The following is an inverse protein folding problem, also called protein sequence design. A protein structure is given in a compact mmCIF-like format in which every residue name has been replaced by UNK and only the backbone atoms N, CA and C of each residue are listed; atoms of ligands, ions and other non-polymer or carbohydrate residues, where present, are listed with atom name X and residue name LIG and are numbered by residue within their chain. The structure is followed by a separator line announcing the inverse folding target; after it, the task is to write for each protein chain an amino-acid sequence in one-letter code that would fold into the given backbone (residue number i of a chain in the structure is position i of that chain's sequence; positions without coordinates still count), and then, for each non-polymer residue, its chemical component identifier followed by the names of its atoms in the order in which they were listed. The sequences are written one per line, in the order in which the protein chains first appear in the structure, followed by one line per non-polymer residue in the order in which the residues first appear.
data_IF_007192790621
#
_entry.id   IF_007192790621
#
_cell.length_a   1.000
_cell.length_b   1.000
_cell.length_c   1.000
_cell.angle_alpha   90.00
_cell.angle_beta   90.00
_cell.angle_gamma   90.00
#
_symmetry.space_group_name_H-M   'P 1'
#
loop_
_entity.id
_entity.type
_entity.pdbx_description
1 polymer ?
#
# COMPACT_ATOMS: atom_id res chain seq x y z
N UNK A 1 13.64 -1.18 -4.36
CA UNK A 1 13.84 -0.92 -5.03
C UNK A 1 13.06 -0.40 -6.53
N UNK A 2 11.83 -1.38 -6.73
CA UNK A 2 10.59 -0.73 -7.49
C UNK A 2 9.47 0.45 -7.11
N UNK A 3 9.35 0.36 -6.01
CA UNK A 3 8.10 0.93 -5.53
C UNK A 3 8.48 2.51 -5.19
N UNK A 4 9.53 2.91 -5.05
CA UNK A 4 9.94 4.44 -5.08
C UNK A 4 9.79 4.96 -6.69
N UNK A 5 9.91 4.54 -7.71
CA UNK A 5 10.31 4.92 -9.14
C UNK A 5 8.41 4.64 -9.42
N UNK A 6 7.81 3.63 -8.75
CA UNK A 6 6.14 3.80 -9.15
C UNK A 6 5.44 5.23 -8.74
N UNK A 7 6.04 4.54 -7.55
CA UNK A 7 5.22 6.09 -6.61
C UNK A 7 5.00 7.29 -7.26
N UNK A 8 6.76 7.61 -7.44
CA UNK A 8 6.80 9.04 -8.38
C UNK A 8 6.07 8.95 -9.35
N UNK A 9 6.08 8.12 -10.50
CA UNK A 9 5.73 8.45 -11.78
C UNK A 9 3.89 8.51 -11.51
N UNK A 10 3.13 8.11 -10.85
CA UNK A 10 1.94 7.46 -10.43
C UNK A 10 1.36 8.91 -10.22
N UNK A 11 1.86 9.14 -8.82
CA UNK A 11 1.85 10.39 -8.12
C UNK A 11 1.98 11.78 -9.16
N UNK A 12 3.35 11.83 -9.77
CA UNK A 12 3.55 13.33 -10.96
C UNK A 12 2.12 12.91 -12.10
N UNK A 13 2.24 11.84 -12.52
CA UNK A 13 0.85 12.01 -13.41
C UNK A 13 0.06 12.08 -12.86
N UNK A 14 -0.59 11.51 -11.74
CA UNK A 14 -2.02 11.49 -11.07
C UNK A 14 -2.30 13.10 -11.50
N UNK A 15 -1.14 13.84 -10.57
CA UNK A 15 -1.14 15.58 -10.03
C UNK A 15 -1.26 16.04 -11.53
N UNK A 16 -0.41 15.93 -12.29
CA UNK A 16 -0.09 16.99 -13.19
C UNK A 16 -1.43 16.42 -14.66
N UNK A 17 -1.89 15.41 -15.11
CA UNK A 17 -3.11 15.12 -15.60
C UNK A 17 -4.71 15.84 -15.06
N UNK A 18 -4.37 16.87 -13.79
CA UNK A 18 -5.68 16.87 -13.06
C UNK A 18 -6.23 18.47 -14.25
N UNK A 19 -7.32 18.52 -14.74
CA UNK A 19 -7.54 20.09 -15.17
C UNK A 19 -7.82 20.91 -14.04
N UNK A 20 -7.93 20.97 -12.75
CA UNK A 20 -8.32 21.64 -11.57
C UNK A 20 -7.52 21.42 -10.54
N UNK A 21 -7.03 22.06 -10.25
CA UNK A 21 -5.84 22.30 -8.89
C UNK A 21 -6.81 22.90 -7.49
N UNK A 22 -7.36 23.33 -7.64
CA UNK A 22 -8.01 24.27 -6.32
C UNK A 22 -9.42 23.07 -5.85
N UNK A 23 -9.54 22.44 -6.92
CA UNK A 23 -10.63 20.47 -6.93
C UNK A 23 -9.67 19.68 -6.56
N UNK A 24 -8.26 19.67 -6.47
CA UNK A 24 -7.62 18.54 -6.15
C UNK A 24 -7.10 19.11 -4.78
N UNK A 25 -6.95 20.07 -4.33
CA UNK A 25 -6.68 20.53 -3.24
C UNK A 25 -7.51 20.23 -1.82
N UNK A 26 -8.57 20.58 -2.45
CA UNK A 26 -9.75 20.53 -1.55
C UNK A 26 -10.50 18.76 -1.59
N UNK A 27 -10.48 18.15 -2.61
CA UNK A 27 -10.68 17.00 -2.38
C UNK A 27 -9.87 15.91 -2.14
N UNK A 28 -8.65 16.26 -2.10
CA UNK A 28 -7.32 15.81 -1.75
C UNK A 28 -7.00 16.17 0.45
N UNK A 29 -8.15 17.07 0.28
CA UNK A 29 -7.54 17.43 2.19
C UNK A 29 -8.64 16.18 2.81
N UNK A 30 -9.61 16.56 2.35
CA UNK A 30 -11.30 15.72 2.65
C UNK A 30 -10.90 14.53 2.33
N UNK A 31 -9.77 13.78 1.31
CA UNK A 31 -9.73 12.53 1.41
C UNK A 31 -8.58 11.90 2.25
N UNK A 32 -7.80 12.50 2.73
CA UNK A 32 -6.63 12.63 3.88
C UNK A 32 -7.23 12.44 4.66
N UNK A 33 -8.17 13.23 5.57
CA UNK A 33 -8.92 13.60 6.60
C UNK A 33 -9.88 11.71 6.82
N UNK A 34 -10.44 11.68 5.63
CA UNK A 34 -11.39 10.30 5.83
C UNK A 34 -10.37 9.36 5.66
N UNK A 35 -9.41 9.10 4.99
CA UNK A 35 -8.21 7.94 5.32
C UNK A 35 -7.89 7.91 6.50
N UNK A 36 -7.27 8.71 6.98
CA UNK A 36 -6.99 8.15 8.20
C UNK A 36 -8.26 7.97 9.76
N UNK A 37 -9.16 8.99 9.60
CA UNK A 37 -10.33 8.31 10.54
C UNK A 37 -10.56 7.23 9.87
N UNK A 38 -10.84 6.88 8.59
CA UNK A 38 -11.36 5.32 8.29
C UNK A 38 -9.94 4.26 8.78
N UNK A 39 -9.13 4.48 8.65
CA UNK A 39 -7.48 3.61 8.51
C UNK A 39 -7.20 3.65 9.76
N UNK A 40 -7.80 4.46 10.80
CA UNK A 40 -7.28 4.38 12.48
C UNK A 40 -8.72 3.35 12.56
N UNK A 41 -10.00 3.40 12.25
CA UNK A 41 -11.28 2.38 12.51
C UNK A 41 -10.75 1.14 12.18
N UNK A 42 -10.09 1.03 10.96
CA UNK A 42 -9.49 -0.23 10.35
C UNK A 42 -8.03 -0.99 11.41
N UNK A 43 -7.28 -0.33 12.09
CA UNK A 43 -6.46 -0.33 12.49
C UNK A 43 -6.90 -1.40 13.75
N UNK A 44 -7.73 -0.74 14.57
CA UNK A 44 -8.44 -0.57 15.63
C UNK A 44 -8.97 -2.21 15.84
N UNK A 45 -10.23 -2.12 15.05
CA UNK A 45 -10.75 -3.77 14.14
C UNK A 45 -10.11 -4.28 14.22
N UNK A 46 -8.53 -4.62 14.00
CA UNK A 46 -7.60 -5.33 12.94
C UNK A 46 -6.86 -5.68 14.29
N UNK A 47 -6.64 -4.74 15.27
CA UNK A 47 -6.08 -5.61 16.98
C UNK A 47 -6.68 -5.98 17.24
N UNK A 48 -8.54 -5.43 17.89
CA UNK A 48 -9.30 -5.81 18.35
C UNK A 48 -9.50 -8.01 17.63
N UNK A 49 -9.53 -8.21 16.95
CA UNK A 49 -9.89 -9.45 15.97
C UNK A 49 -8.35 -10.29 16.21
N UNK A 50 -7.08 -9.91 16.07
CA UNK A 50 -6.00 -10.20 16.45
C UNK A 50 -5.45 -10.76 17.49
N UNK A 51 -5.70 -9.60 18.73
CA UNK A 51 -6.05 -10.09 20.36
C UNK A 51 -6.71 -11.03 20.98
N UNK A 52 -8.25 -11.26 20.10
CA UNK A 52 -9.31 -12.09 20.38
C UNK A 52 -9.33 -13.76 19.52
N UNK A 53 -8.49 -14.11 17.93
CA UNK A 53 -8.55 -14.87 17.55
C UNK A 53 -7.05 -15.88 17.91
N UNK A 54 -5.79 -14.83 18.08
CA UNK A 54 -4.53 -14.97 18.51
C UNK A 54 -4.11 -15.67 17.25
N UNK A 55 -4.28 -15.38 15.72
CA UNK A 55 -3.67 -16.12 14.51
C UNK A 55 -2.13 -16.44 14.81
N UNK A 56 -1.50 -17.48 15.18
CA UNK A 56 -0.07 -18.07 16.02
C UNK A 56 0.16 -18.43 17.07
N UNK A 57 -0.77 -18.74 18.01
CA UNK A 57 -1.22 -19.33 19.16
C UNK A 57 -0.81 -21.16 19.11
N UNK A 58 0.39 -21.49 19.53
CA UNK A 58 1.14 -22.75 18.75
C UNK A 58 2.05 -22.67 17.79
N UNK A 59 2.25 -21.61 17.02
CA UNK A 59 3.64 -21.97 16.16
C UNK A 59 4.87 -21.53 17.32
N UNK A 60 5.50 -22.96 16.91
CA UNK A 60 6.97 -23.54 17.62
C UNK A 60 7.82 -22.35 17.49
N UNK A 61 7.70 -21.36 17.66
CA UNK A 61 8.65 -19.87 18.18
C UNK A 61 8.73 -20.09 19.36
N UNK A 62 9.58 -20.71 19.55
CA UNK A 62 10.64 -20.47 20.88
C UNK A 62 10.94 -19.14 21.29
N UNK A 63 10.16 -18.24 22.32
CA UNK A 63 10.67 -16.78 22.23
C UNK A 63 12.30 -16.25 22.73
N UNK A 64 12.58 -17.57 23.24
CA UNK A 64 13.70 -17.39 24.05
C UNK A 64 14.90 -17.95 22.90
N UNK A 65 14.41 -18.19 21.44
CA UNK A 65 14.80 -19.19 20.52
C UNK A 65 15.10 -17.41 19.94
N UNK A 66 14.49 -16.45 19.99
CA UNK A 66 14.54 -15.23 19.30
C UNK A 66 16.07 -14.76 20.05
N UNK A 67 17.01 -13.87 18.81
CA UNK A 67 18.46 -13.17 19.23
C UNK A 67 17.33 -11.83 19.79
N UNK A 68 17.49 -11.62 21.06
CA UNK A 68 17.45 -10.33 21.81
C UNK A 68 17.90 -9.67 21.47
N UNK A 69 19.08 -8.99 20.64
CA UNK A 69 19.46 -8.18 20.22
C UNK A 69 19.24 -7.86 19.24
N UNK A 70 18.41 -9.03 18.13
CA UNK A 70 17.63 -8.50 16.82
C UNK A 70 16.19 -7.76 17.44
N UNK A 71 15.69 -7.92 18.77
CA UNK A 71 14.37 -7.23 19.03
C UNK A 71 14.83 -5.78 19.77
N UNK A 72 16.19 -5.64 20.34
CA UNK A 72 16.57 -4.50 20.77
C UNK A 72 16.89 -3.55 19.56
N UNK A 73 16.97 -3.55 18.54
CA UNK A 73 17.78 -2.65 17.62
C UNK A 73 16.13 -2.24 17.39
N UNK A 74 14.90 -2.65 17.15
CA UNK A 74 13.66 -2.26 16.65
C UNK A 74 13.48 -1.29 18.00
N UNK A 75 13.43 -2.04 19.31
CA UNK A 75 13.73 -1.22 20.34
C UNK A 75 13.90 0.18 20.55
N UNK A 76 15.40 0.16 20.20
CA UNK A 76 16.35 1.60 20.14
C UNK A 76 15.43 2.44 18.77
N UNK A 77 15.31 1.96 17.35
CA UNK A 77 14.61 2.53 16.44
C UNK A 77 13.33 3.28 16.84
N UNK A 78 12.43 2.77 17.55
CA UNK A 78 11.35 3.20 18.18
C UNK A 78 11.15 4.51 19.08
N UNK A 79 12.49 4.95 19.68
CA UNK A 79 12.94 5.81 20.59
C UNK A 79 13.09 7.26 19.30
N UNK A 80 13.21 7.11 18.82
CA UNK A 80 14.31 8.19 17.93
C UNK A 80 12.74 8.82 16.94
N UNK A 81 11.75 7.82 17.08
CA UNK A 81 10.29 7.87 16.41
C UNK A 81 9.35 9.29 16.62
N UNK A 82 10.24 10.53 17.28
CA UNK A 82 9.22 11.73 17.57
C UNK A 82 9.07 12.00 16.17
N UNK A 83 7.75 12.95 16.55
CA UNK A 83 6.65 13.77 16.00
C UNK A 83 7.93 15.00 14.94
N UNK A 84 8.57 15.47 15.10
CA UNK A 84 9.44 16.37 14.63
C UNK A 84 10.46 16.00 13.86
N UNK A 85 10.66 14.97 14.24
CA UNK A 85 11.78 13.55 13.66
C UNK A 85 11.29 13.20 12.09
N UNK A 86 9.99 13.28 12.86
CA UNK A 86 9.09 12.03 11.30
C UNK A 86 9.01 13.53 10.41
N UNK A 87 8.51 14.70 11.09
CA UNK A 87 8.36 15.82 10.13
C UNK A 87 9.48 16.51 9.05
N UNK A 88 10.84 16.51 9.81
CA UNK A 88 12.08 16.28 8.97
C UNK A 88 12.24 15.39 7.91
N UNK A 89 12.29 14.15 8.45
CA UNK A 89 12.51 12.91 7.56
C UNK A 89 11.73 13.08 5.84
N UNK A 90 10.73 13.98 6.46
CA UNK A 90 9.83 14.13 5.04
C UNK A 90 10.57 15.14 3.60
N UNK A 91 11.46 15.82 4.41
CA UNK A 91 12.48 16.51 3.45
C UNK A 91 13.45 15.75 3.07
N UNK A 92 13.75 15.36 1.83
CA UNK A 92 14.54 14.72 1.60
C UNK A 92 15.83 15.76 1.74
N UNK A 93 17.34 15.00 2.21
CA UNK A 93 18.59 15.80 1.94
C UNK A 93 18.69 15.64 0.31
N UNK A 94 18.65 14.62 -0.08
CA UNK A 94 19.02 14.88 -1.72
C UNK A 94 17.63 13.76 -2.03
N UNK A 95 17.19 14.22 -3.59
CA UNK A 95 16.50 13.19 -4.11
C UNK A 95 16.94 12.07 -4.83
N UNK A 96 17.99 11.85 -4.94
CA UNK A 96 18.54 10.51 -5.52
C UNK A 96 18.58 9.88 -4.74
N UNK A 97 19.36 10.07 -2.88
CA UNK A 97 19.13 9.92 -1.65
C UNK A 97 17.83 9.20 -1.56
N UNK A 98 17.15 9.95 -1.55
CA UNK A 98 15.48 9.37 -1.11
C UNK A 98 15.06 7.75 -2.28
N UNK A 99 15.75 8.31 -3.26
CA UNK A 99 15.15 6.82 -4.42
C UNK A 99 16.42 5.90 -3.96
N UNK A 100 17.37 6.05 -3.91
CA UNK A 100 18.61 4.88 -3.13
C UNK A 100 17.76 4.29 -2.16
N UNK A 101 17.95 4.91 -1.21
CA UNK A 101 17.26 3.90 0.08
C UNK A 101 15.91 3.82 -0.16
N UNK A 102 14.69 4.42 -0.99
CA UNK A 102 13.59 4.09 -0.44
C UNK A 102 13.15 4.23 0.06
N UNK A 103 13.03 5.17 0.26
CA UNK A 103 12.32 6.15 1.62
C UNK A 103 11.22 6.64 0.93
N UNK A 104 9.94 5.94 1.11
CA UNK A 104 8.47 6.45 0.03
C UNK A 104 8.35 8.07 0.62
N UNK A 105 8.63 8.66 1.98
CA UNK A 105 7.41 9.36 2.71
C UNK A 105 8.41 10.81 1.83
N UNK A 106 9.67 10.58 1.66
CA UNK A 106 10.25 11.36 0.78
C UNK A 106 10.30 11.58 -0.49
N UNK A 107 10.46 10.28 -1.51
CA UNK A 107 10.12 10.34 -2.54
C UNK A 107 8.44 11.33 -2.86
N UNK A 108 7.24 10.71 -2.21
CA UNK A 108 6.18 11.40 -1.77
C UNK A 108 6.08 12.74 -2.47
N UNK A 109 6.80 13.60 -1.10
CA UNK A 109 7.31 14.66 -1.49
C UNK A 109 7.31 15.00 -2.25
N UNK A 110 8.92 14.97 -2.82
CA UNK A 110 9.13 15.18 -4.02
C UNK A 110 8.02 15.05 -4.91
N UNK A 111 7.72 13.95 -5.45
CA UNK A 111 6.24 13.94 -6.39
C UNK A 111 5.75 14.88 -6.56
N UNK A 112 5.29 15.16 -5.27
CA UNK A 112 3.94 16.31 -5.39
C UNK A 112 4.23 17.51 -5.88
N UNK A 113 5.96 17.96 -5.24
CA UNK A 113 6.00 19.04 -5.44
C UNK A 113 6.46 19.27 -7.53
N UNK A 114 7.05 18.30 -7.83
CA UNK A 114 7.52 17.87 -8.87
C UNK A 114 6.31 17.91 -10.03
N UNK A 115 4.91 17.43 -9.67
CA UNK A 115 3.94 16.76 -10.22
C UNK A 115 2.87 18.68 -10.16
N UNK A 116 2.99 19.16 -9.24
CA UNK A 116 2.46 20.34 -9.04
C UNK A 116 3.09 21.77 -10.40
N UNK A 117 4.28 21.73 -10.39
CA UNK A 117 5.48 22.93 -10.85
C UNK A 117 5.46 21.74 -12.52
N UNK A 118 4.88 20.51 -13.07
CA UNK A 118 4.47 20.22 -14.38
C UNK A 118 3.42 20.88 -14.36
N UNK A 119 2.41 20.49 -13.98
CA UNK A 119 1.01 21.06 -14.09
C UNK A 119 0.95 22.52 -14.34
N UNK A 120 1.70 23.25 -13.69
CA UNK A 120 1.92 24.55 -13.71
C UNK A 120 2.33 25.23 -14.97
N UNK A 121 3.11 24.39 -15.84
CA UNK A 121 4.13 24.15 -16.96
C UNK A 121 2.79 24.23 -17.88
N UNK A 122 1.93 23.57 -18.05
CA UNK A 122 0.81 23.89 -18.70
C UNK A 122 1.47 22.66 -20.20
N UNK A 123 1.41 23.56 -21.18
CA UNK A 123 1.75 23.02 -22.66
C UNK A 123 3.24 22.79 -22.69
N UNK A 124 3.97 23.12 -22.18
CA UNK A 124 5.38 23.48 -22.13
C UNK A 124 6.09 21.98 -21.49
N UNK A 125 4.99 21.89 -20.30
CA UNK A 125 5.27 19.95 -19.37
C UNK A 125 4.61 18.86 -20.51
N UNK A 126 3.97 19.11 -21.48
CA UNK A 126 3.80 17.89 -21.95
C UNK A 126 4.80 16.69 -22.52
N UNK A 127 5.96 17.52 -22.81
CA UNK A 127 6.97 16.54 -23.40
C UNK A 127 7.11 15.46 -21.84
N UNK A 128 7.72 16.38 -20.91
CA UNK A 128 7.94 15.27 -19.64
C UNK A 128 7.25 14.90 -19.22
N UNK A 129 5.36 15.25 -19.26
CA UNK A 129 4.62 14.40 -18.71
C UNK A 129 4.40 13.15 -19.74
N UNK A 130 4.39 13.06 -20.85
CA UNK A 130 4.43 11.91 -21.71
C UNK A 130 6.07 11.21 -21.42
N UNK A 131 6.79 11.58 -21.34
CA UNK A 131 8.58 10.61 -20.69
C UNK A 131 7.85 10.11 -19.40
N UNK A 132 7.59 11.00 -18.25
CA UNK A 132 7.06 9.80 -17.18
C UNK A 132 6.02 8.75 -17.37
N UNK A 133 4.83 8.97 -17.97
CA UNK A 133 3.94 8.26 -18.05
C UNK A 133 4.22 6.91 -18.74
N UNK A 134 5.43 7.10 -19.89
CA UNK A 134 6.08 6.20 -20.30
C UNK A 134 7.14 5.15 -20.19
N UNK A 135 7.50 6.17 -18.67
CA UNK A 135 8.62 5.53 -17.79
C UNK A 135 7.66 4.60 -16.75
N UNK A 136 6.92 5.26 -16.13
CA UNK A 136 6.02 4.24 -16.10
C UNK A 136 5.28 3.04 -16.56
N UNK A 137 5.29 3.12 -17.79
CA UNK A 137 4.97 1.83 -18.21
C UNK A 137 5.70 0.79 -18.26
N UNK A 138 6.98 1.29 -18.59
CA UNK A 138 8.32 0.12 -18.61
C UNK A 138 8.55 -0.38 -17.08
N UNK A 139 7.80 0.51 -15.96
CA UNK A 139 8.70 0.02 -15.12
C UNK A 139 7.42 -1.62 -14.69
N UNK A 140 5.79 -0.83 -14.93
CA UNK A 140 4.80 -1.74 -14.30
C UNK A 140 5.41 -3.00 -15.95
N UNK A 141 6.15 -2.73 -16.77
CA UNK A 141 6.57 -4.30 -17.48
C UNK A 141 7.67 -4.75 -16.82
N UNK A 142 8.37 -4.08 -16.07
CA UNK A 142 9.51 -4.99 -15.07
C UNK A 142 8.32 -5.66 -14.34
N UNK A 143 7.65 -5.27 -13.55
CA UNK A 143 6.68 -5.55 -12.12
C UNK A 143 6.12 -6.57 -13.04
N UNK A 144 5.63 -6.81 -14.06
CA UNK A 144 4.90 -7.98 -14.69
C UNK A 144 5.83 -9.25 -14.92
N UNK A 145 7.11 -8.73 -15.39
CA UNK A 145 8.24 -9.88 -15.06
C UNK A 145 8.56 -10.32 -13.97
N UNK A 146 8.91 -9.28 -12.76
CA UNK A 146 8.94 -10.20 -11.50
C UNK A 146 7.69 -11.08 -10.64
N UNK A 147 6.83 -10.36 -11.06
CA UNK A 147 5.24 -11.32 -10.65
C UNK A 147 5.63 -12.94 -11.59
N UNK A 148 6.07 -12.55 -12.74
CA UNK A 148 5.96 -14.38 -13.28
C UNK A 148 7.25 -15.14 -12.39
N UNK A 149 8.06 -14.46 -11.77
CA UNK A 149 9.13 -14.97 -10.97
C UNK A 149 8.81 -15.58 -9.51
N UNK A 150 7.56 -14.68 -9.01
CA UNK A 150 7.24 -14.69 -7.69
C UNK A 150 6.60 -15.97 -7.28
N UNK A 151 6.15 -16.95 -8.03
CA UNK A 151 5.68 -18.23 -7.89
C UNK A 151 6.53 -19.34 -7.39
N UNK A 152 8.63 -18.97 -7.86
CA UNK A 152 9.34 -19.64 -7.85
C UNK A 152 10.11 -19.09 -6.36
N UNK A 153 9.58 -17.28 -5.68
CA UNK A 153 10.00 -16.67 -4.62
C UNK A 153 9.30 -17.59 -3.42
N UNK A 154 7.97 -17.21 -3.86
CA UNK A 154 7.14 -17.87 -2.90
C UNK A 154 7.19 -19.19 -2.45
N UNK A 155 7.60 -20.30 -3.51
CA UNK A 155 7.76 -21.82 -3.20
C UNK A 155 8.88 -22.06 -2.06
N UNK A 156 10.29 -21.31 -2.60
CA UNK A 156 11.46 -21.50 -2.09
C UNK A 156 11.13 -20.64 -0.67
N UNK A 157 10.05 -19.58 -0.26
CA UNK A 157 9.77 -19.28 1.17
C UNK A 157 9.48 -19.75 2.17
N UNK A 158 8.14 -20.59 0.94
CA UNK A 158 6.75 -21.95 1.93
C UNK A 158 7.98 -23.16 2.21
N UNK A 159 8.89 -23.40 1.35
CA UNK A 159 9.81 -24.67 1.03
C UNK A 159 10.68 -24.33 3.06
N UNK A 160 11.49 -23.17 2.95
CA UNK A 160 12.43 -22.51 3.95
C UNK A 160 11.23 -22.66 5.16
N UNK A 161 9.94 -22.13 5.32
CA UNK A 161 9.51 -22.36 6.19
C UNK A 161 8.86 -23.10 6.87
N UNK A 162 8.76 -24.39 5.86
CA UNK A 162 7.99 -26.11 6.48
C UNK A 162 9.64 -26.43 6.81
N UNK A 163 10.17 -26.44 6.34
CA UNK A 163 11.60 -26.94 6.39
C UNK A 163 11.93 -26.56 7.79
N UNK A 164 12.17 -25.23 7.97
CA UNK A 164 12.80 -24.93 9.76
C UNK A 164 11.90 -25.18 10.66
N UNK A 165 10.62 -24.63 10.46
CA UNK A 165 9.50 -24.70 11.27
C UNK A 165 7.90 -25.42 11.85
N UNK A 166 8.74 -26.52 10.39
CA UNK A 166 7.57 -27.69 9.90
C UNK A 166 6.38 -27.54 9.33
N UNK A 167 5.54 -28.43 9.15
CA UNK A 167 4.09 -28.86 7.79
C UNK A 167 2.71 -27.99 9.43
N UNK A 168 3.32 -28.42 10.59
CA UNK A 168 2.39 -27.45 11.69
C UNK A 168 2.27 -25.87 11.19
N UNK A 169 3.26 -24.89 10.81
CA UNK A 169 2.97 -24.05 10.31
C UNK A 169 2.45 -23.43 9.39
N UNK A 170 2.32 -24.60 8.58
CA UNK A 170 1.07 -24.13 7.16
C UNK A 170 0.23 -23.52 7.99
N UNK A 171 -0.66 -24.59 9.19
CA UNK A 171 -2.08 -24.30 9.64
C UNK A 171 -2.02 -22.70 9.99
N UNK A 172 -0.94 -21.85 10.82
CA UNK A 172 -0.99 -21.15 11.42
C UNK A 172 -0.83 -19.87 10.65
N UNK A 173 -0.14 -20.26 9.74
CA UNK A 173 -0.16 -19.18 8.64
C UNK A 173 -1.64 -19.13 7.76
N UNK A 174 -2.11 -20.33 7.33
CA UNK A 174 -4.26 -20.64 6.98
C UNK A 174 -4.38 -20.04 7.70
N UNK A 175 -4.70 -20.01 9.19
CA UNK A 175 -5.55 -19.47 10.39
C UNK A 175 -5.37 -17.65 10.04
N UNK A 176 -4.08 -17.35 10.02
CA UNK A 176 -3.63 -16.15 9.27
C UNK A 176 -4.47 -15.36 8.44
N UNK A 177 -4.34 -16.16 7.76
CA UNK A 177 -5.08 -15.77 6.14
C UNK A 177 -6.39 -15.76 6.17
N UNK A 178 -7.20 -16.85 6.87
CA UNK A 178 -8.34 -16.89 7.15
C UNK A 178 -9.01 -15.60 8.19
N UNK A 179 -8.30 -15.46 9.40
CA UNK A 179 -8.57 -14.29 10.20
C UNK A 179 -8.32 -13.23 9.39
N UNK A 180 -7.25 -12.92 8.20
CA UNK A 180 -7.29 -11.26 7.89
C UNK A 180 -8.72 -11.35 6.42
N UNK A 181 -8.79 -12.28 6.39
CA UNK A 181 -10.06 -12.24 5.11
C UNK A 181 -11.17 -12.17 5.62
N UNK A 182 -11.57 -12.74 7.39
CA UNK A 182 -13.00 -12.64 7.68
C UNK A 182 -12.94 -10.72 8.05
N UNK A 183 -11.87 -10.20 8.72
CA UNK A 183 -11.15 -8.79 9.12
C UNK A 183 -11.89 -7.94 8.00
N UNK A 184 -11.53 -8.24 7.02
CA UNK A 184 -11.50 -7.27 5.57
C UNK A 184 -13.29 -7.65 5.14
N UNK A 185 -13.64 -9.04 5.22
CA UNK A 185 -15.49 -8.62 5.19
C UNK A 185 -15.70 -7.83 6.27
N UNK A 186 -15.72 -8.11 7.35
CA UNK A 186 -16.35 -7.50 8.63
C UNK A 186 -15.77 -6.01 8.39
N UNK A 187 -14.96 -5.09 8.38
CA UNK A 187 -14.60 -4.06 7.59
C UNK A 187 -15.29 -3.19 6.26
N UNK A 188 -15.48 -4.20 5.51
CA UNK A 188 -16.57 -3.57 4.06
C UNK A 188 -17.59 -3.77 4.41
N UNK A 189 -18.14 -4.55 5.55
CA UNK A 189 -19.19 -4.68 5.64
C UNK A 189 -20.12 -3.89 6.78
N UNK A 190 -19.35 -3.39 7.70
CA UNK A 190 -19.80 -3.06 8.45
C UNK A 190 -19.18 -1.21 8.69
N UNK A 191 -17.95 -1.36 8.23
CA UNK A 191 -17.45 0.39 7.95
C UNK A 191 -17.70 0.98 6.99
N UNK A 192 -17.45 0.71 6.18
CA UNK A 192 -17.73 0.80 4.47
C UNK A 192 -19.05 1.39 4.51
N UNK A 193 -20.27 0.08 5.03
CA UNK A 193 -21.32 -0.52 4.72
C UNK A 193 -22.22 0.93 5.78
N UNK A 194 -21.08 1.06 6.75
CA UNK A 194 -22.40 2.06 7.79
C UNK A 194 -22.23 3.51 7.01
N UNK A 195 -20.90 3.98 6.46
CA UNK A 195 -20.36 5.47 5.87
C UNK A 195 -21.25 5.15 4.56
N UNK A 196 -21.44 3.80 3.52
CA UNK A 196 -22.56 4.19 2.63
C UNK A 196 -23.89 3.82 2.76
N UNK A 197 -24.43 4.39 3.88
CA UNK A 197 -25.89 4.28 4.57
C UNK A 197 -26.21 5.32 5.04
N UNK A 198 -25.34 6.04 5.57
CA UNK A 198 -25.26 7.48 5.73
C UNK A 198 -25.05 8.73 4.55
N UNK A 199 -24.27 7.68 3.36
CA UNK A 199 -24.66 8.72 2.45
C UNK A 199 -25.39 8.14 1.26
N UNK A 200 -26.85 7.41 1.49
CA UNK A 200 -27.49 7.23 0.97
C UNK A 200 -27.46 6.06 -0.43
N UNK A 201 -26.52 5.45 0.13
CA UNK A 201 -26.08 4.45 -0.75
C UNK A 201 -26.38 2.68 -0.14
N UNK A 202 -26.04 1.80 -1.13
CA UNK A 202 -26.00 0.63 -0.46
C UNK A 202 -24.41 0.04 -0.61
N UNK A 203 -23.79 -0.43 0.39
CA UNK A 203 -22.45 -0.71 -0.08
C UNK A 203 -22.83 -2.07 -0.81
N UNK A 204 -23.83 -3.22 -0.84
CA UNK A 204 -23.66 -4.54 -1.66
C UNK A 204 -24.52 -3.89 -2.88
N UNK A 205 -25.00 -3.09 -3.21
CA UNK A 205 -25.22 -2.33 -4.68
C UNK A 205 -23.80 -1.69 -5.09
N UNK A 206 -22.96 -1.58 -4.28
CA UNK A 206 -21.67 -0.64 -4.81
C UNK A 206 -20.76 -2.09 -5.44
N UNK A 207 -20.60 -2.59 -4.25
CA UNK A 207 -19.67 -3.82 -4.66
C UNK A 207 -20.08 -4.70 -5.72
N UNK A 208 -21.51 -4.75 -6.09
CA UNK A 208 -22.30 -5.60 -7.19
C UNK A 208 -21.92 -4.85 -8.59
N UNK A 209 -21.27 -3.49 -8.27
CA UNK A 209 -21.22 -2.29 -9.52
C UNK A 209 -19.90 -1.98 -9.59
N UNK A 210 -18.80 -2.57 -8.66
CA UNK A 210 -17.36 -2.85 -8.65
C UNK A 210 -16.79 -4.21 -8.84
N UNK A 211 -17.49 -4.79 -8.75
CA UNK A 211 -17.14 -6.41 -8.99
C UNK A 211 -16.23 -6.37 -9.84
N UNK A 212 -15.87 -6.52 -10.97
CA UNK A 212 -15.26 -6.94 -12.22
C UNK A 212 -13.57 -6.49 -11.61
N UNK A 213 -14.00 -5.19 -11.38
CA UNK A 213 -12.60 -4.08 -10.68
C UNK A 213 -11.93 -4.73 -9.56
N UNK A 214 -12.68 -5.55 -8.33
CA UNK A 214 -12.13 -6.35 -6.84
C UNK A 214 -12.00 -7.72 -7.72
N UNK A 215 -12.47 -8.57 -8.67
CA UNK A 215 -12.11 -9.47 -9.27
C UNK A 215 -10.48 -9.62 -9.97
N UNK A 216 -10.67 -8.34 -10.45
CA UNK A 216 -9.37 -8.33 -11.59
C UNK A 216 -8.33 -7.74 -10.46
N UNK A 217 -8.17 -7.11 -9.36
CA UNK A 217 -7.53 -6.36 -8.27
C UNK A 217 -6.84 -8.23 -7.68
N UNK A 218 -7.97 -8.65 -7.44
CA UNK A 218 -7.45 -10.37 -6.52
C UNK A 218 -6.77 -11.30 -7.57
N UNK A 219 -7.21 -11.09 -8.69
CA UNK A 219 -6.76 -12.30 -9.23
C UNK A 219 -4.78 -11.47 -9.86
N UNK A 220 -4.85 -10.15 -10.21
CA UNK A 220 -3.86 -9.76 -9.95
C UNK A 220 -2.73 -9.22 -9.38
N UNK A 221 -3.38 -9.22 -8.13
CA UNK A 221 -2.73 -8.58 -7.16
C UNK A 221 -2.39 -7.25 -7.02
N UNK A 222 -2.50 -6.45 -7.72
CA UNK A 222 -2.55 -4.53 -8.49
C UNK A 222 -2.99 -4.13 -9.30
N UNK A 223 -3.59 -2.69 -7.80
CA UNK A 223 -4.82 -1.71 -8.14
C UNK A 223 -4.46 -1.28 -9.79
N UNK A 224 -2.97 -1.20 -10.20
CA UNK A 224 -3.28 -0.76 -11.05
C UNK A 224 -3.48 -1.03 -12.74
N UNK A 225 -3.44 -2.74 -12.70
CA UNK A 225 -3.80 -3.46 -13.78
C UNK A 225 -5.22 -3.42 -13.90
N UNK A 226 -6.02 -3.23 -12.88
CA UNK A 226 -7.62 -3.57 -13.27
C UNK A 226 -7.81 -2.15 -13.71
N UNK A 227 -7.06 -0.53 -13.48
CA UNK A 227 -7.78 0.57 -14.17
C UNK A 227 -7.09 0.49 -15.66
N UNK A 228 -6.29 -0.40 -15.95
CA UNK A 228 -5.35 -0.56 -17.53
C UNK A 228 -6.19 -1.48 -18.51
N UNK A 229 -7.15 -2.51 -17.56
CA UNK A 229 -8.24 -3.39 -18.18
C UNK A 229 -9.43 -2.49 -18.95
N UNK A 230 -9.89 -1.47 -18.45
CA UNK A 230 -10.92 -0.96 -18.85
C UNK A 230 -10.32 0.70 -19.64
N UNK A 231 -9.11 0.99 -20.06
CA UNK A 231 -9.29 2.01 -20.50
C UNK A 231 -9.09 1.84 -22.08
N UNK A 232 -9.43 0.73 -22.59
CA UNK A 232 -10.22 0.90 -24.01
C UNK A 232 -11.88 0.35 -24.31
#
# INVERSE_FOLDING_TARGET
MIIAPVIFCTVVTGIAGMESMKAVGRTGAVALLYFEIVSTIALIIGLIIVNVVQPGAGMNVDPATLDAKAVAVYAEQAKDQGIVAFLLDIIPGSVIGAFASGNILQVLMFAVLFGFALHRLGSKGQLIFNVIESFSQVIFGIINMIMRLAPIGAFGAMAFTIGKYGVGTLVQLGQLIVCFYITCILFVVVVLGSIAKATGFSIFKFIRYIREELLIVLGTSFIRVGAAAYAR
#
